data_IF_017268675901
#
_entry.id   IF_017268675901
#
_cell.length_a   1.000
_cell.length_b   1.000
_cell.length_c   1.000
_cell.angle_alpha   90.00
_cell.angle_beta   90.00
_cell.angle_gamma   90.00
#
_symmetry.space_group_name_H-M   'P 1'
#
loop_
_entity.id
_entity.type
_entity.pdbx_description
1 polymer ?
#
# COMPACT_ATOMS: atom_id res chain seq x y z
N UNK A 1 29.37 6.90 20.50
CA UNK A 1 29.43 6.55 18.72
C UNK A 1 27.82 7.24 18.62
N UNK A 2 27.93 8.79 17.64
CA UNK A 2 26.70 9.27 17.33
C UNK A 2 25.77 8.04 16.11
N UNK A 3 24.71 8.28 16.54
CA UNK A 3 23.53 6.95 15.74
C UNK A 3 23.80 7.83 14.73
N UNK A 4 23.62 6.85 13.30
CA UNK A 4 23.29 7.30 11.97
C UNK A 4 22.31 7.61 12.07
N UNK A 5 21.71 8.16 10.90
CA UNK A 5 20.20 9.07 10.39
C UNK A 5 19.69 7.61 9.60
N UNK A 6 18.51 7.48 10.21
CA UNK A 6 17.81 6.38 9.40
C UNK A 6 17.33 6.77 8.44
N UNK A 7 17.36 6.62 6.89
CA UNK A 7 16.74 7.42 5.98
C UNK A 7 15.65 6.47 5.40
N UNK A 8 14.49 7.83 5.52
CA UNK A 8 12.74 6.94 5.00
C UNK A 8 12.41 7.09 3.95
N UNK A 9 13.26 8.31 3.33
CA UNK A 9 13.06 7.87 1.79
C UNK A 9 14.23 8.58 1.39
N UNK A 10 14.58 7.73 0.08
CA UNK A 10 16.36 7.77 0.08
C UNK A 10 15.98 8.89 -1.61
N UNK A 11 14.57 9.25 -2.31
CA UNK A 11 13.92 10.21 -3.25
C UNK A 11 14.44 11.29 -3.02
N UNK A 12 13.44 11.87 -1.70
CA UNK A 12 13.51 13.10 -1.03
C UNK A 12 14.60 13.51 0.16
N UNK A 13 15.31 12.72 0.25
CA UNK A 13 16.28 12.72 1.19
C UNK A 13 15.34 12.95 2.65
N UNK A 14 14.58 12.17 2.89
CA UNK A 14 13.30 12.37 4.29
C UNK A 14 14.59 11.17 5.33
N UNK A 15 14.68 11.89 6.67
CA UNK A 15 15.36 11.32 7.36
C UNK A 15 14.93 11.29 8.89
N UNK A 16 14.99 9.98 9.61
CA UNK A 16 15.44 10.75 10.85
C UNK A 16 16.73 10.08 11.88
N UNK A 17 17.11 11.54 12.31
CA UNK A 17 18.24 11.28 13.64
C UNK A 17 17.53 10.77 15.16
N UNK A 18 17.96 9.41 15.29
CA UNK A 18 17.36 9.28 16.38
C UNK A 18 17.86 10.01 17.81
N UNK A 19 18.82 11.13 17.53
CA UNK A 19 19.37 11.77 18.96
C UNK A 19 18.47 13.12 19.09
N UNK A 20 17.73 13.24 17.47
CA UNK A 20 16.63 14.45 17.46
C UNK A 20 15.53 14.38 16.98
N UNK A 21 14.76 13.21 17.36
CA UNK A 21 13.92 12.74 16.37
C UNK A 21 12.52 13.28 16.38
N UNK A 22 11.45 13.61 15.51
CA UNK A 22 10.58 14.78 15.33
C UNK A 22 9.38 13.76 16.74
N UNK A 23 9.17 12.60 16.88
CA UNK A 23 8.50 12.04 17.88
C UNK A 23 9.43 10.62 18.51
N UNK A 24 8.77 10.09 19.56
CA UNK A 24 9.74 9.22 19.95
C UNK A 24 9.51 7.92 19.91
N UNK A 25 7.94 7.78 19.10
CA UNK A 25 7.09 6.34 18.59
C UNK A 25 8.31 5.63 17.15
N UNK A 26 9.19 5.94 16.70
CA UNK A 26 9.76 6.00 15.48
C UNK A 26 9.81 4.39 15.26
N UNK A 27 9.69 3.67 16.23
CA UNK A 27 9.59 2.20 15.88
C UNK A 27 8.76 1.55 15.21
N UNK A 28 7.64 2.39 15.05
CA UNK A 28 6.94 2.12 13.70
C UNK A 28 7.18 1.60 12.74
N UNK A 29 7.54 2.49 12.14
CA UNK A 29 8.80 2.51 11.06
C UNK A 29 9.41 0.97 10.58
N UNK A 30 9.92 0.84 11.79
CA UNK A 30 10.12 -0.72 11.74
C UNK A 30 9.24 -1.90 11.90
N UNK A 31 8.82 -1.86 12.21
CA UNK A 31 7.20 -2.79 12.16
C UNK A 31 5.99 -2.37 11.18
N UNK A 32 5.96 -1.82 10.39
CA UNK A 32 5.53 -1.24 9.05
C UNK A 32 6.19 -2.52 7.91
N UNK A 33 7.47 -1.72 7.75
CA UNK A 33 8.36 -2.19 7.11
C UNK A 33 8.60 -3.61 6.80
N UNK A 34 8.50 -4.44 8.17
CA UNK A 34 8.56 -6.05 8.02
C UNK A 34 7.22 -6.62 8.03
N UNK A 35 6.68 -5.48 8.20
CA UNK A 35 4.77 -6.29 7.64
C UNK A 35 4.76 -6.16 6.21
N UNK A 36 5.49 -5.08 5.68
CA UNK A 36 5.12 -4.71 4.24
C UNK A 36 6.20 -5.87 3.80
N UNK A 37 7.28 -5.97 4.08
CA UNK A 37 8.32 -7.28 2.95
C UNK A 37 7.55 -8.34 3.43
N UNK A 38 6.79 -8.85 4.60
CA UNK A 38 6.54 -10.25 4.78
C UNK A 38 5.43 -10.18 4.27
N UNK A 39 4.52 -9.27 3.87
CA UNK A 39 3.34 -9.56 2.76
C UNK A 39 3.61 -9.74 1.53
N UNK A 40 5.18 -8.97 0.80
CA UNK A 40 5.39 -8.94 -0.49
C UNK A 40 6.01 -10.36 -0.95
N UNK A 41 7.08 -10.68 0.11
CA UNK A 41 7.28 -12.08 -0.25
C UNK A 41 6.32 -12.85 -0.50
N UNK A 42 4.94 -12.67 1.12
CA UNK A 42 4.40 -14.18 0.57
C UNK A 42 3.50 -14.18 -0.64
N UNK A 43 2.87 -12.90 -0.80
CA UNK A 43 2.42 -13.26 -2.18
C UNK A 43 3.33 -13.44 -3.53
N UNK A 44 4.36 -13.01 -3.03
CA UNK A 44 5.35 -13.36 -4.52
C UNK A 44 5.77 -14.97 -4.93
N UNK A 45 5.78 -15.64 -3.14
CA UNK A 45 6.04 -17.14 -3.14
C UNK A 45 4.74 -17.61 -3.86
N UNK A 46 3.64 -16.94 -3.70
CA UNK A 46 2.45 -18.10 -4.57
C UNK A 46 2.55 -17.38 -6.21
N UNK A 47 3.09 -16.56 -6.26
CA UNK A 47 2.83 -16.48 -7.64
C UNK A 47 3.97 -16.98 -8.02
N UNK A 48 5.05 -17.21 -7.65
CA UNK A 48 5.81 -18.21 -8.27
C UNK A 48 5.69 -19.78 -8.05
N UNK A 49 4.83 -20.30 -7.37
CA UNK A 49 3.74 -21.79 -6.99
C UNK A 49 3.07 -22.02 -8.36
N UNK A 50 2.22 -20.90 -8.55
CA UNK A 50 1.22 -20.79 -9.69
C UNK A 50 1.96 -20.49 -10.58
N UNK A 51 3.12 -20.49 -11.00
CA UNK A 51 3.73 -20.15 -12.63
C UNK A 51 4.24 -21.46 -12.27
N UNK A 52 4.89 -22.26 -10.90
CA UNK A 52 5.19 -23.59 -11.56
C UNK A 52 4.54 -24.66 -11.97
N UNK A 53 2.93 -24.39 -11.29
CA UNK A 53 2.59 -25.31 -11.33
C UNK A 53 0.95 -25.45 -12.42
N UNK A 54 1.34 -24.20 -13.65
CA UNK A 54 0.62 -23.63 -14.60
C UNK A 54 2.00 -23.27 -16.02
N UNK A 55 1.53 -24.87 -16.48
CA UNK A 55 2.66 -24.35 -17.95
C UNK A 55 2.20 -23.18 -18.92
N UNK A 56 1.26 -22.87 -18.82
CA UNK A 56 0.21 -22.09 -19.63
C UNK A 56 0.20 -20.42 -18.95
N UNK A 57 1.05 -20.90 -17.52
CA UNK A 57 0.78 -19.29 -16.76
C UNK A 57 1.40 -18.09 -17.68
N UNK A 58 2.43 -18.37 -18.32
CA UNK A 58 2.90 -16.73 -19.09
C UNK A 58 1.86 -16.32 -20.34
N UNK A 59 0.77 -17.72 -20.33
CA UNK A 59 0.25 -17.46 -21.95
C UNK A 59 -1.11 -16.81 -21.27
N UNK A 60 -1.54 -16.84 -20.05
CA UNK A 60 -2.47 -16.50 -19.29
C UNK A 60 -3.23 -14.96 -19.65
N UNK A 61 -3.81 -14.53 -19.87
CA UNK A 61 -4.17 -12.89 -20.59
C UNK A 61 -4.63 -12.86 -19.21
N UNK A 62 -6.14 -13.70 -18.44
CA UNK A 62 -6.43 -13.16 -17.22
C UNK A 62 -7.24 -14.54 -16.46
N UNK A 63 -6.57 -14.91 -15.69
CA UNK A 63 -7.35 -15.99 -14.51
C UNK A 63 -8.08 -15.94 -13.47
N UNK A 64 -9.63 -15.49 -14.22
CA UNK A 64 -10.30 -15.09 -12.78
C UNK A 64 -10.57 -16.77 -11.67
N UNK A 65 -9.59 -17.03 -11.19
CA UNK A 65 -9.88 -18.83 -10.50
C UNK A 65 -10.84 -18.17 -9.00
N UNK A 66 -11.34 -19.58 -8.91
CA UNK A 66 -11.58 -19.47 -7.18
C UNK A 66 -10.38 -20.48 -6.60
N UNK A 67 -9.49 -20.34 -7.28
CA UNK A 67 -8.32 -21.04 -6.45
C UNK A 67 -7.38 -19.89 -6.35
N UNK A 68 -7.82 -18.79 -6.20
CA UNK A 68 -6.82 -17.91 -5.36
C UNK A 68 -6.84 -18.05 -4.13
N UNK A 69 -5.73 -18.16 -3.41
CA UNK A 69 -5.56 -18.65 -2.09
C UNK A 69 -6.17 -17.45 -1.05
N UNK A 70 -7.02 -17.95 -0.37
CA UNK A 70 -7.71 -16.09 0.33
C UNK A 70 -6.83 -15.62 1.52
N UNK A 71 -6.05 -16.18 1.11
CA UNK A 71 -4.36 -15.13 1.82
C UNK A 71 -3.82 -13.86 0.94
N UNK A 72 -4.20 -14.39 -0.30
CA UNK A 72 -3.55 -13.55 -1.27
C UNK A 72 -4.93 -12.28 -1.09
N UNK A 73 -6.44 -12.26 -1.30
CA UNK A 73 -6.67 -11.13 -1.04
C UNK A 73 -6.78 -9.96 0.55
N UNK A 74 -6.38 -11.24 1.33
CA UNK A 74 -6.06 -10.81 2.88
C UNK A 74 -4.52 -9.73 2.54
N UNK A 75 -3.75 -10.54 1.75
CA UNK A 75 -2.60 -9.49 1.79
C UNK A 75 -2.11 -8.44 1.18
N UNK A 76 -3.67 -7.74 0.03
CA UNK A 76 -4.05 -6.96 -0.54
C UNK A 76 -4.39 -6.21 0.30
N UNK A 77 -5.04 -6.16 1.00
CA UNK A 77 -6.27 -5.60 2.25
C UNK A 77 -4.51 -5.44 3.19
N UNK A 78 -4.38 -6.06 3.64
CA UNK A 78 -3.08 -5.96 4.68
C UNK A 78 -2.03 -4.78 4.12
N UNK A 79 -1.41 -4.96 2.83
CA UNK A 79 -0.50 -4.69 2.24
C UNK A 79 -1.20 -2.59 1.96
N UNK A 80 -1.97 -2.57 1.77
CA UNK A 80 -2.65 -1.26 1.15
C UNK A 80 -3.19 -0.58 2.27
N UNK A 81 -3.17 -1.04 3.57
CA UNK A 81 -3.35 0.17 4.74
C UNK A 81 -2.19 0.34 5.43
N UNK A 82 -1.14 -0.61 5.57
CA UNK A 82 0.05 -0.74 6.26
C UNK A 82 1.22 0.04 5.28
N UNK A 83 0.83 0.01 4.09
CA UNK A 83 1.80 1.33 2.88
C UNK A 83 1.18 2.32 3.26
N UNK A 84 -0.17 2.64 3.15
CA UNK A 84 -0.53 4.00 3.32
C UNK A 84 -0.16 4.73 5.12
N UNK A 85 -0.07 4.15 5.68
CA UNK A 85 -0.32 4.25 7.17
C UNK A 85 1.67 4.81 7.31
N UNK A 86 2.46 3.58 6.74
CA UNK A 86 4.13 3.85 6.48
C UNK A 86 4.37 5.46 5.76
N UNK A 87 3.83 5.32 4.63
CA UNK A 87 3.96 6.41 3.65
C UNK A 87 3.25 8.08 4.32
N UNK A 88 2.46 7.78 5.29
CA UNK A 88 2.18 8.72 6.06
C UNK A 88 2.78 9.35 7.24
N UNK A 89 3.56 8.92 7.84
CA UNK A 89 4.66 8.30 8.61
C UNK A 89 5.87 9.58 8.08
N UNK A 90 6.14 8.87 7.15
CA UNK A 90 7.28 9.47 6.02
C UNK A 90 7.16 10.99 5.86
N UNK A 91 5.79 11.37 5.47
CA UNK A 91 5.00 12.47 5.14
C UNK A 91 5.00 13.49 6.81
N UNK A 92 4.58 12.75 7.54
CA UNK A 92 4.61 13.08 9.18
C UNK A 92 6.07 13.60 9.23
N UNK A 93 6.79 12.88 9.21
CA UNK A 93 8.53 13.10 9.44
C UNK A 93 8.91 14.61 8.81
N UNK A 94 8.77 14.20 7.66
CA UNK A 94 9.34 15.45 6.30
C UNK A 94 8.39 16.80 7.15
N UNK A 95 7.36 17.18 7.63
CA UNK A 95 6.53 18.19 7.28
C UNK A 95 7.07 18.80 9.48
N UNK A 96 7.35 17.62 9.87
CA UNK A 96 7.52 18.19 11.29
C UNK A 96 9.24 18.50 11.30
N UNK A 97 10.12 17.87 10.63
CA UNK A 97 11.35 18.37 10.51
C UNK A 97 11.18 19.50 9.35
N UNK A 98 10.28 20.07 8.61
CA UNK A 98 10.56 21.45 7.73
C UNK A 98 9.79 22.69 9.00
N UNK A 99 8.96 22.37 10.21
CA UNK A 99 8.61 23.24 10.70
C UNK A 99 9.56 23.36 11.94
N UNK A 100 10.53 22.42 12.03
CA UNK A 100 10.69 22.39 13.49
C UNK A 100 9.97 21.87 14.64
N UNK A 101 8.87 20.87 14.64
CA UNK A 101 8.10 20.79 15.37
C UNK A 101 8.39 19.13 16.23
N UNK A 102 7.94 19.18 16.98
CA UNK A 102 8.05 17.89 18.12
C UNK A 102 6.79 17.17 18.73
N UNK A 103 6.80 15.94 19.44
CA UNK A 103 5.56 15.46 19.64
C UNK A 103 4.39 16.42 19.95
N UNK A 104 4.60 17.80 21.17
CA UNK A 104 3.55 18.14 21.18
C UNK A 104 2.48 19.08 20.41
N UNK A 105 3.66 19.33 19.17
CA UNK A 105 2.34 19.91 18.08
C UNK A 105 1.54 18.77 17.25
N UNK A 106 1.66 17.35 17.34
CA UNK A 106 0.77 16.79 17.17
C UNK A 106 -0.33 16.65 17.89
N UNK A 107 -0.25 17.04 19.59
CA UNK A 107 -1.65 17.71 20.06
C UNK A 107 -2.51 18.85 19.80
N UNK A 108 -1.67 19.83 19.34
CA UNK A 108 -2.00 20.90 18.59
C UNK A 108 -3.23 20.83 17.98
N UNK A 109 -4.56 21.63 18.31
CA UNK A 109 -5.53 21.20 17.08
C UNK A 109 -5.51 22.17 15.47
N UNK A 110 -4.41 23.67 15.46
CA UNK A 110 -4.45 24.07 14.87
C UNK A 110 -3.46 23.07 13.35
N UNK A 111 -2.76 22.42 14.09
CA UNK A 111 -1.73 21.83 12.99
C UNK A 111 -2.40 20.68 12.12
N UNK A 112 -3.79 20.13 12.50
CA UNK A 112 -4.68 18.91 12.02
C UNK A 112 -4.87 19.09 11.01
N UNK A 113 -5.12 20.05 10.26
CA UNK A 113 -5.72 20.38 8.81
C UNK A 113 -4.25 20.16 8.53
N UNK A 114 -3.17 20.98 8.68
CA UNK A 114 -1.69 20.60 7.93
C UNK A 114 -1.40 19.66 7.66
N UNK A 115 -1.10 18.72 9.07
CA UNK A 115 -1.17 17.48 9.11
C UNK A 115 -1.50 16.68 8.12
N UNK A 116 -2.75 16.34 8.04
CA UNK A 116 -4.03 15.57 7.58
C UNK A 116 -3.72 15.83 5.93
N UNK A 117 -3.03 17.03 5.60
CA UNK A 117 -3.09 17.75 3.78
C UNK A 117 -1.79 16.80 3.47
N UNK A 118 -0.55 17.47 4.05
CA UNK A 118 0.40 17.37 3.81
C UNK A 118 0.74 15.79 3.76
N UNK A 119 0.60 14.88 4.52
CA UNK A 119 0.69 13.28 4.77
C UNK A 119 -0.37 12.73 3.71
N UNK A 120 -1.40 12.95 3.25
CA UNK A 120 -2.45 12.79 2.46
C UNK A 120 -1.85 13.04 1.06
N UNK A 121 -1.36 13.99 0.06
CA UNK A 121 -0.47 14.64 -0.65
C UNK A 121 0.64 13.69 -1.03
N UNK A 122 1.47 13.55 0.34
CA UNK A 122 2.53 12.68 0.11
C UNK A 122 2.10 11.32 -0.20
N UNK A 123 0.96 10.90 0.45
CA UNK A 123 1.19 9.01 -0.30
C UNK A 123 0.35 9.37 -1.74
N UNK A 124 -0.90 10.49 -1.93
CA UNK A 124 -0.87 10.36 -3.14
C UNK A 124 0.05 10.39 -4.76
N UNK A 125 1.13 11.03 -4.29
CA UNK A 125 2.42 11.06 -5.05
C UNK A 125 3.07 9.87 -4.96
N UNK A 126 2.78 8.94 -3.86
CA UNK A 126 3.77 7.47 -4.09
C UNK A 126 3.18 6.75 -4.62
N UNK A 127 1.72 6.35 -3.97
CA UNK A 127 0.80 5.44 -4.66
C UNK A 127 -0.64 5.65 -4.84
N UNK A 128 -0.65 6.27 -5.85
CA UNK A 128 -2.39 6.65 -5.92
C UNK A 128 -3.06 5.82 -6.06
N UNK A 129 -3.11 4.70 -6.54
CA UNK A 129 -3.72 3.62 -7.06
C UNK A 129 -3.86 3.12 -5.80
N UNK A 130 -3.16 2.82 -4.99
CA UNK A 130 -2.94 1.95 -3.59
C UNK A 130 -4.02 2.90 -2.53
N UNK A 131 -3.81 4.22 -2.44
CA UNK A 131 -4.66 5.08 -1.70
C UNK A 131 -5.94 4.99 -2.20
N UNK A 132 -6.47 5.08 -3.18
CA UNK A 132 -7.42 4.73 -3.61
C UNK A 132 -8.59 3.40 -3.53
N UNK A 133 -7.55 2.24 -3.57
CA UNK A 133 -8.40 0.92 -3.04
C UNK A 133 -8.39 1.08 -1.74
N UNK A 134 -7.22 1.72 -0.70
CA UNK A 134 -7.23 1.62 0.89
C UNK A 134 -8.69 2.01 1.34
N UNK A 135 -9.40 3.29 0.70
CA UNK A 135 -10.32 3.75 1.27
C UNK A 135 -11.60 2.89 0.65
N UNK A 136 -11.70 2.54 -0.45
CA UNK A 136 -13.42 1.79 -0.62
C UNK A 136 -13.31 0.47 -0.17
N UNK A 137 -12.00 -0.38 -0.32
CA UNK A 137 -12.06 -1.81 0.29
C UNK A 137 -11.43 -2.25 1.38
N UNK A 138 -10.58 -1.55 1.60
CA UNK A 138 -9.32 -2.45 2.15
C UNK A 138 -9.33 -2.12 4.32
N UNK A 139 -9.50 -0.69 4.11
CA UNK A 139 -9.57 -0.26 5.61
C UNK A 139 -11.79 -0.63 6.28
N UNK A 140 -11.86 -0.52 5.14
CA UNK A 140 -13.70 -0.48 5.49
C UNK A 140 -13.57 -1.25 4.29
N UNK A 141 -15.07 -1.97 3.84
CA UNK A 141 -15.77 -2.09 2.76
C UNK A 141 -16.38 -0.62 2.71
N UNK A 142 -16.71 -0.74 1.62
CA UNK A 142 -17.32 1.20 1.65
C UNK A 142 -19.09 0.93 1.75
N UNK A 143 -19.21 -0.71 1.27
CA UNK A 143 -20.80 -1.11 1.99
C UNK A 143 -21.03 -0.72 3.12
N UNK A 144 -19.79 -0.35 4.21
CA UNK A 144 -20.01 -0.46 5.84
C UNK A 144 -20.29 0.47 6.35
N UNK A 145 -19.13 1.54 5.25
CA UNK A 145 -19.19 2.80 6.02
C UNK A 145 -19.42 4.17 4.32
N UNK A 146 -20.11 4.26 3.48
CA UNK A 146 -20.31 4.30 2.70
C UNK A 146 -20.05 6.56 2.52
N UNK A 147 -19.16 6.53 1.44
CA UNK A 147 -18.84 8.17 1.27
C UNK A 147 -20.09 8.45 0.03
N UNK A 148 -19.88 9.32 0.51
CA UNK A 148 -20.46 10.52 -0.94
C UNK A 148 -20.93 10.77 -2.21
N UNK A 149 -19.45 9.85 -2.91
CA UNK A 149 -19.03 9.71 -4.02
C UNK A 149 -19.20 8.57 -4.51
N UNK A 150 -19.74 7.54 -2.99
CA UNK A 150 -20.09 6.01 -3.64
C UNK A 150 -21.33 5.71 -4.39
N UNK A 151 -21.10 4.96 -5.57
CA UNK A 151 -22.40 4.57 -6.36
C UNK A 151 -22.80 3.37 -5.73
N UNK A 152 -23.59 2.81 -5.88
CA UNK A 152 -23.75 0.90 -5.48
C UNK A 152 -23.33 0.29 -6.23
N UNK A 153 -22.85 0.38 -7.34
CA UNK A 153 -21.42 -0.40 -8.51
C UNK A 153 -20.26 -0.40 -7.37
N UNK A 154 -19.81 0.53 -6.78
CA UNK A 154 -18.97 0.57 -5.89
C UNK A 154 -18.80 -0.14 -4.22
N UNK A 155 -20.31 0.38 -3.72
CA UNK A 155 -20.40 -0.56 -2.45
C UNK A 155 -20.22 -2.02 -2.79
N UNK A 156 -21.00 -2.42 -4.04
CA UNK A 156 -21.04 -3.66 -4.43
C UNK A 156 -19.63 -4.47 -4.54
N UNK A 157 -18.80 -3.62 -5.22
CA UNK A 157 -17.70 -3.66 -5.61
C UNK A 157 -16.65 -3.88 -4.41
N UNK A 158 -17.01 -2.95 -3.59
CA UNK A 158 -16.23 -3.20 -2.14
C UNK A 158 -16.17 -4.56 -1.55
N UNK A 159 -17.33 -5.50 -1.76
CA UNK A 159 -17.36 -6.48 -0.89
C UNK A 159 -16.41 -7.76 -1.64
N UNK A 160 -16.10 -8.04 -3.12
CA UNK A 160 -16.10 -8.76 -3.58
C UNK A 160 -14.71 -9.13 -4.09
N UNK A 161 -13.79 -8.82 -3.16
CA UNK A 161 -12.30 -8.95 -3.23
C UNK A 161 -11.45 -9.58 -4.47
N UNK A 162 -11.86 -9.17 -5.53
CA UNK A 162 -11.37 -9.75 -6.92
C UNK A 162 -10.10 -9.96 -7.09
N UNK A 163 -9.32 -10.55 -6.66
CA UNK A 163 -7.95 -10.47 -7.13
C UNK A 163 -7.95 -11.48 -8.25
N UNK A 164 -7.25 -11.28 -9.58
CA UNK A 164 -7.13 -12.36 -10.82
C UNK A 164 -5.45 -12.41 -10.90
N UNK A 165 -5.30 -13.18 -11.68
CA UNK A 165 -3.85 -13.62 -12.16
C UNK A 165 -3.00 -13.53 -13.33
N UNK A 166 -2.86 -12.16 -13.49
CA UNK A 166 -2.14 -11.64 -15.09
C UNK A 166 -0.74 -11.86 -14.79
N UNK A 167 -0.47 -12.66 -15.47
CA UNK A 167 1.34 -12.88 -15.32
C UNK A 167 2.14 -11.30 -15.20
N UNK A 168 2.88 -11.63 -14.57
CA UNK A 168 3.63 -12.51 -13.87
C UNK A 168 2.84 -11.92 -12.01
N UNK A 169 2.11 -11.59 -12.42
CA UNK A 169 1.23 -11.01 -10.67
C UNK A 169 0.23 -11.54 -10.73
N UNK A 170 -0.35 -11.76 -9.27
CA UNK A 170 -2.15 -10.78 -9.02
C UNK A 170 -2.11 -9.39 -9.06
N UNK A 171 -3.35 -9.70 -9.31
CA UNK A 171 -3.71 -7.76 -9.21
C UNK A 171 -5.47 -7.73 -8.90
N UNK A 172 -5.33 -6.47 -8.34
CA UNK A 172 -7.03 -5.90 -7.80
C UNK A 172 -7.22 -5.48 -8.94
N UNK A 173 -8.83 -4.48 -8.95
CA UNK A 173 -9.01 -3.97 -10.10
C UNK A 173 -9.10 -3.84 -10.83
N UNK A 174 -9.12 -5.00 -11.65
CA UNK A 174 -8.88 -5.46 -13.45
C UNK A 174 -10.32 -6.01 -13.60
N UNK A 175 -11.27 -4.82 -14.26
CA UNK A 175 -12.03 -4.62 -15.13
C UNK A 175 -13.04 -3.41 -14.19
N UNK A 176 -14.54 -3.45 -14.79
CA UNK A 176 -15.29 -2.45 -14.36
C UNK A 176 -16.22 -3.44 -13.14
N UNK A 177 -17.00 -2.86 -12.47
CA UNK A 177 -18.49 -3.36 -12.21
C UNK A 177 -19.23 -2.78 -11.83
N UNK A 178 -20.49 -3.81 -12.44
CA UNK A 178 -21.63 -2.93 -12.89
C UNK A 178 -22.81 -3.51 -12.44
N UNK A 179 -23.52 -2.59 -11.74
CA UNK A 179 -24.89 -2.92 -10.77
C UNK A 179 -26.00 -2.11 -11.58
N UNK A 180 -26.97 -2.42 -11.90
CA UNK A 180 -27.86 -1.70 -12.51
C UNK A 180 -26.98 -0.88 -13.52
N UNK A 181 -27.51 0.53 -13.71
CA UNK A 181 -26.91 1.61 -14.72
C UNK A 181 -25.26 1.95 -13.96
N UNK A 182 -25.17 1.38 -12.78
CA UNK A 182 -23.82 2.49 -12.06
C UNK A 182 -22.35 1.19 -12.38
N UNK A 183 -21.55 2.39 -12.28
CA UNK A 183 -20.21 1.88 -12.59
C UNK A 183 -19.64 1.74 -11.61
N UNK A 184 -18.75 0.86 -11.13
CA UNK A 184 -17.15 0.99 -10.06
C UNK A 184 -15.79 1.14 -11.30
N UNK A 185 -14.96 1.41 -10.88
CA UNK A 185 -13.54 1.49 -11.62
C UNK A 185 -13.14 1.60 -10.57
N UNK A 186 -12.29 0.77 -9.40
CA UNK A 186 -11.13 1.25 -9.10
C UNK A 186 -10.00 0.89 -9.78
N UNK A 187 -8.88 1.56 -9.00
CA UNK A 187 -7.39 1.87 -9.83
C UNK A 187 -7.14 0.14 -9.50
N UNK A 188 -5.97 -0.59 -10.65
CA UNK A 188 -5.83 -1.40 -10.99
C UNK A 188 -4.27 -1.58 -10.12
N UNK A 189 -3.88 -2.47 -9.69
CA UNK A 189 -2.53 -2.16 -9.08
C UNK A 189 -2.41 -3.88 -8.83
N UNK A 190 -0.68 -4.51 -8.66
CA UNK A 190 -0.51 -5.65 -8.11
C UNK A 190 0.62 -5.34 -6.50
N UNK A 191 0.38 -5.84 -5.95
CA UNK A 191 1.07 -5.90 -4.61
C UNK A 191 2.74 -6.00 -4.97
N UNK A 192 3.06 -7.16 -5.51
CA UNK A 192 4.48 -7.28 -5.67
C UNK A 192 5.13 -6.55 -6.42
N UNK A 193 4.48 -6.21 -7.62
CA UNK A 193 5.30 -5.39 -8.71
C UNK A 193 5.61 -3.76 -8.41
N UNK A 194 3.99 -3.26 -6.93
CA UNK A 194 4.18 -2.17 -6.36
C UNK A 194 5.10 -1.91 -5.20
N UNK A 195 5.34 -2.75 -4.58
CA UNK A 195 6.91 -2.95 -3.71
C UNK A 195 7.91 -3.05 -4.06
N UNK A 196 7.93 -3.57 -5.43
CA UNK A 196 9.79 -3.78 -6.42
C UNK A 196 9.60 -2.04 -6.97
N UNK A 197 8.57 -1.50 -7.44
CA UNK A 197 8.57 -0.43 -8.04
C UNK A 197 9.30 0.79 -6.52
N UNK A 198 8.80 0.19 -5.50
CA UNK A 198 9.01 1.30 -4.46
C UNK A 198 10.24 1.39 -3.72
N UNK A 199 10.67 0.15 -4.37
CA UNK A 199 12.14 -0.69 -3.68
C UNK A 199 13.18 0.35 -3.39
N UNK A 200 13.75 1.51 -4.82
CA UNK A 200 14.70 2.14 -4.70
C UNK A 200 14.43 3.50 -3.67
N UNK A 201 13.88 3.58 -3.52
CA UNK A 201 12.87 4.62 -2.91
C UNK A 201 12.77 4.43 -1.27
N UNK A 202 12.59 3.21 -1.23
CA UNK A 202 12.20 3.26 0.42
C UNK A 202 13.12 1.96 1.22
N UNK A 203 14.00 1.14 0.10
CA UNK A 203 14.05 0.18 0.49
C UNK A 203 15.23 -0.85 -0.02
N UNK A 204 16.57 0.04 -0.52
CA UNK A 204 16.94 -0.63 -1.98
C UNK A 204 17.56 -1.52 -1.32
N UNK A 205 17.84 -2.10 -0.48
CA UNK A 205 18.77 -3.25 0.06
C UNK A 205 17.23 -4.60 -0.10
N UNK A 206 16.72 -4.48 -0.03
CA UNK A 206 15.11 -5.67 -0.46
C UNK A 206 15.49 -5.80 -1.84
N UNK A 207 15.25 -7.04 -1.90
CA UNK A 207 15.21 -7.94 -3.43
C UNK A 207 14.07 -8.97 -3.61
N UNK A 208 12.79 -8.98 -4.33
CA UNK A 208 11.93 -10.37 -4.02
C UNK A 208 12.78 -11.26 -4.96
N UNK A 209 12.50 -12.42 -4.92
CA UNK A 209 12.79 -13.55 -5.64
C UNK A 209 12.16 -13.39 -6.91
N UNK A 210 12.76 -13.66 -8.11
CA UNK A 210 12.23 -13.13 -9.36
C UNK A 210 11.17 -14.82 -9.41
N UNK A 211 9.54 -14.26 -9.93
CA UNK A 211 8.90 -15.22 -10.44
C UNK A 211 8.93 -16.46 -10.97
N UNK A 212 10.05 -16.20 -11.92
CA UNK A 212 10.86 -17.67 -12.77
C UNK A 212 12.29 -17.83 -12.07
N UNK A 213 12.91 -18.81 -11.60
CA UNK A 213 14.22 -19.15 -11.26
C UNK A 213 15.33 -18.75 -12.11
#
# INVERSE_FOLDING_TARGET
>A
MPVAPIILDHVQGIAIDPENAPFANYQAFASSYEGLKTLAFTVREIERRYVASDQHAEHVVLHMSSQVPNIVPCAFNWFSVTLVNYLRLIGLVQLMNANGWKSPALADPSNRSSIRSHCTAYVKSAVPEVYGWRNKVAAHFAATDPFHDDNLGTLEHSLMSMVTFQYPHYHVGLGKWVTGTEISQLPQWALTKVYEDLRTRYWPEVQLPPVKP
#
